data_IF_138950185149
#
_entry.id   IF_138950185149
#
_cell.length_a   1.000
_cell.length_b   1.000
_cell.length_c   1.000
_cell.angle_alpha   90.00
_cell.angle_beta   90.00
_cell.angle_gamma   90.00
#
_symmetry.space_group_name_H-M   'P 1'
#
loop_
_entity.id
_entity.type
_entity.pdbx_description
1 polymer ?
#
# COMPACT_ATOMS: atom_id res chain seq x y z
N UNK A 1 17.07 -15.22 -2.57
CA UNK A 1 16.38 -13.90 -2.37
C UNK A 1 15.35 -14.12 -1.19
N UNK A 2 14.74 -12.70 -0.55
CA UNK A 2 13.88 -13.57 0.36
C UNK A 2 12.60 -12.86 -0.19
N UNK A 3 11.64 -13.95 -0.13
CA UNK A 3 10.41 -13.67 -0.92
C UNK A 3 9.74 -12.44 -1.30
N UNK A 4 9.43 -12.05 -2.08
CA UNK A 4 8.38 -10.77 -2.06
C UNK A 4 7.24 -10.64 -1.86
N UNK A 5 6.79 -10.10 -1.08
CA UNK A 5 4.99 -10.85 -0.55
C UNK A 5 3.89 -9.71 -1.27
N UNK A 6 2.91 -9.99 -1.42
CA UNK A 6 1.77 -9.57 -1.81
C UNK A 6 0.68 -8.84 -0.97
N UNK A 7 0.74 -7.72 -0.59
CA UNK A 7 -0.43 -7.42 -0.23
C UNK A 7 -1.45 -6.80 -0.94
N UNK A 8 -2.48 -7.28 -0.96
CA UNK A 8 -4.23 -7.22 -1.83
C UNK A 8 -5.17 -6.29 -1.18
N UNK A 9 -4.83 -4.99 -2.11
CA UNK A 9 -5.69 -3.88 -1.46
C UNK A 9 -7.48 -4.41 -1.81
N UNK A 10 -8.61 -3.65 -0.89
CA UNK A 10 -9.74 -4.71 -1.25
C UNK A 10 -10.52 -3.62 -1.48
N UNK A 11 -10.34 -2.22 -1.21
CA UNK A 11 -11.53 -1.26 -1.17
C UNK A 11 -11.97 -1.46 -2.32
N UNK A 12 -11.70 -1.36 -3.35
CA UNK A 12 -12.28 -1.15 -4.66
C UNK A 12 -14.34 -2.49 -4.68
N UNK A 13 -13.92 -3.56 -3.63
CA UNK A 13 -14.68 -4.50 -3.29
C UNK A 13 -15.79 -3.69 -2.38
N UNK A 14 -15.72 -2.94 -1.50
CA UNK A 14 -16.34 -1.83 -0.46
C UNK A 14 -16.89 -0.82 -2.00
N UNK A 15 -16.27 -0.16 -2.80
CA UNK A 15 -16.66 0.96 -3.77
C UNK A 15 -18.13 0.22 -4.51
N UNK A 16 -17.83 -1.09 -5.05
CA UNK A 16 -18.63 -2.06 -5.19
C UNK A 16 -20.08 -2.16 -4.84
N UNK A 17 -19.93 -2.47 -3.85
CA UNK A 17 -20.94 -2.46 -2.26
C UNK A 17 -22.00 -1.02 -2.00
N UNK A 18 -21.13 -0.29 -1.75
CA UNK A 18 -21.50 0.97 -2.13
C UNK A 18 -22.11 2.00 -3.13
N UNK A 19 -21.99 1.83 -4.03
CA UNK A 19 -22.14 1.95 -5.83
C UNK A 19 -23.47 1.70 -5.41
N UNK A 20 -24.18 0.89 -5.11
CA UNK A 20 -25.67 0.03 -4.64
C UNK A 20 -26.35 0.50 -3.52
N UNK A 21 -25.20 0.60 -2.50
CA UNK A 21 -25.87 0.85 -1.17
C UNK A 21 -26.19 -0.42 -0.55
N UNK A 22 -25.82 -1.70 -0.93
CA UNK A 22 -25.73 -3.00 -0.32
C UNK A 22 -25.45 -3.66 0.69
N UNK A 23 -25.29 -4.92 1.50
CA UNK A 23 -24.16 -5.44 2.21
C UNK A 23 -23.62 -6.07 1.55
N UNK A 24 -23.83 -6.08 0.46
CA UNK A 24 -22.63 -7.38 -0.48
C UNK A 24 -22.12 -6.38 -1.33
N UNK A 25 -21.09 -6.62 -2.60
CA UNK A 25 -19.83 -7.88 -1.82
C UNK A 25 -19.42 -7.67 -0.74
N UNK A 26 -18.75 -8.46 0.46
CA UNK A 26 -18.42 -7.86 1.52
C UNK A 26 -16.83 -7.66 1.53
N UNK A 27 -16.26 -6.86 2.02
CA UNK A 27 -14.66 -6.57 2.27
C UNK A 27 -14.18 -7.55 2.96
N UNK A 28 -14.61 -7.87 3.93
CA UNK A 28 -14.10 -9.27 5.05
C UNK A 28 -14.07 -10.78 4.15
N UNK A 29 -15.54 -11.04 3.26
CA UNK A 29 -15.22 -12.41 2.46
C UNK A 29 -14.06 -12.07 1.62
N UNK A 30 -14.09 -10.85 0.89
CA UNK A 30 -13.14 -10.49 -0.35
C UNK A 30 -11.52 -11.06 0.65
N UNK A 31 -10.95 -10.42 1.66
CA UNK A 31 -9.88 -10.98 2.89
C UNK A 31 -9.50 -11.98 2.73
N UNK A 32 -10.72 -13.04 2.82
CA UNK A 32 -10.90 -14.56 2.88
C UNK A 32 -10.17 -15.22 1.81
N UNK A 33 -10.99 -15.02 0.52
CA UNK A 33 -10.48 -15.39 -0.18
C UNK A 33 -9.09 -14.86 -1.01
N UNK A 34 -8.50 -13.62 -0.64
CA UNK A 34 -7.77 -13.29 -0.67
C UNK A 34 -6.63 -14.39 0.35
N UNK A 35 -6.65 -14.40 1.29
CA UNK A 35 -5.91 -15.01 1.89
C UNK A 35 -5.87 -16.56 1.26
N UNK A 36 -6.36 -17.03 1.14
CA UNK A 36 -6.28 -18.53 0.42
C UNK A 36 -6.25 -18.88 -0.94
N UNK A 37 -6.20 -17.67 -1.39
CA UNK A 37 -5.64 -17.68 -2.52
C UNK A 37 -3.88 -17.19 -3.17
N UNK A 38 -3.28 -16.72 -1.77
CA UNK A 38 -2.28 -16.95 -1.72
C UNK A 38 -1.36 -15.20 -1.37
N UNK A 39 -2.37 -14.45 -1.23
CA UNK A 39 -2.16 -13.05 -0.51
C UNK A 39 -1.20 -13.08 0.74
N UNK A 40 -0.68 -12.26 1.58
CA UNK A 40 0.44 -12.37 2.27
C UNK A 40 0.10 -11.26 3.09
N UNK A 41 -0.95 -10.37 2.91
CA UNK A 41 -1.59 -9.35 3.99
C UNK A 41 -3.01 -8.81 3.01
N UNK A 42 -3.78 -8.10 3.85
CA UNK A 42 -4.82 -7.40 3.35
C UNK A 42 -4.46 -6.05 3.56
N UNK A 43 -4.73 -4.89 2.52
CA UNK A 43 -4.28 -3.67 2.65
C UNK A 43 -6.00 -2.87 2.29
N UNK A 44 -6.22 -2.12 3.42
CA UNK A 44 -7.24 -1.46 3.19
C UNK A 44 -7.08 0.12 3.24
N UNK A 45 -7.75 1.09 3.17
CA UNK A 45 -7.80 2.67 3.16
C UNK A 45 -9.23 2.90 3.76
N UNK A 46 -8.91 3.00 5.22
CA UNK A 46 -10.12 4.09 5.72
C UNK A 46 -9.59 5.25 5.78
N UNK A 47 -10.47 5.77 4.58
CA UNK A 47 -10.22 7.51 4.64
C UNK A 47 -11.32 7.94 5.42
N UNK A 48 -10.89 9.61 5.60
CA UNK A 48 -11.52 10.20 6.21
C UNK A 48 -13.21 10.20 6.18
N UNK A 49 -13.19 10.54 4.88
CA UNK A 49 -14.83 10.23 4.30
C UNK A 49 -15.82 9.25 4.15
N UNK A 50 -14.75 8.12 4.52
CA UNK A 50 -15.17 6.55 4.56
C UNK A 50 -16.04 6.56 3.32
N UNK A 51 -16.01 6.79 2.23
CA UNK A 51 -16.43 6.53 0.47
C UNK A 51 -16.17 5.24 0.62
N UNK A 52 -15.46 4.40 0.97
CA UNK A 52 -15.40 3.04 0.36
C UNK A 52 -15.23 1.88 1.68
N UNK A 53 -14.19 1.71 2.35
CA UNK A 53 -13.88 0.75 3.58
C UNK A 53 -15.04 1.73 4.54
N UNK A 54 -15.46 0.90 5.32
CA UNK A 54 -15.90 1.64 6.89
C UNK A 54 -15.08 1.28 8.09
N UNK A 55 -15.31 2.09 9.12
CA UNK A 55 -14.97 1.38 10.88
C UNK A 55 -15.38 0.02 10.87
N UNK A 56 -16.79 -0.39 10.36
CA UNK A 56 -16.87 -1.86 10.13
C UNK A 56 -16.14 -2.57 10.05
N UNK A 57 -16.08 -2.46 8.71
CA UNK A 57 -15.16 -3.15 7.80
C UNK A 57 -13.36 -3.32 8.59
N UNK A 58 -12.87 -2.03 8.83
CA UNK A 58 -11.58 -2.32 9.63
C UNK A 58 -11.58 -3.05 10.75
N UNK A 59 -12.69 -3.16 12.00
CA UNK A 59 -12.55 -3.86 13.14
C UNK A 59 -12.57 -5.19 12.89
N UNK A 60 -14.27 -5.81 11.93
CA UNK A 60 -14.09 -6.93 11.79
C UNK A 60 -12.79 -7.78 11.33
N UNK A 61 -12.22 -6.96 9.76
CA UNK A 61 -11.07 -7.39 9.35
C UNK A 61 -9.78 -7.68 10.26
N UNK A 62 -9.56 -6.82 11.21
CA UNK A 62 -8.47 -6.76 12.18
C UNK A 62 -8.47 -8.03 12.89
N UNK A 63 -10.05 -8.75 13.67
CA UNK A 63 -10.68 -9.87 14.14
C UNK A 63 -10.40 -11.20 13.48
N UNK A 64 -10.52 -11.15 12.21
CA UNK A 64 -10.78 -12.44 11.32
C UNK A 64 -9.95 -12.88 10.26
N UNK A 65 -9.23 -11.84 9.46
CA UNK A 65 -7.66 -12.22 8.98
C UNK A 65 -7.25 -13.09 9.65
N UNK A 66 -5.87 -13.84 8.97
CA UNK A 66 -5.39 -14.86 9.18
C UNK A 66 -3.64 -14.18 8.84
N UNK A 67 -3.51 -13.13 8.46
CA UNK A 67 -2.41 -12.54 7.72
C UNK A 67 -2.44 -11.15 7.89
N UNK A 68 -1.72 -10.20 7.97
CA UNK A 68 -1.34 -9.25 8.10
C UNK A 68 -2.14 -8.12 7.48
N UNK A 69 -2.71 -7.27 8.59
CA UNK A 69 -3.36 -6.21 8.46
C UNK A 69 -2.45 -4.94 8.14
N UNK A 70 -2.19 -4.25 6.74
CA UNK A 70 -2.02 -2.82 6.50
C UNK A 70 -3.17 -2.10 6.01
N UNK A 71 -3.06 -0.87 7.41
CA UNK A 71 -4.45 0.17 7.41
C UNK A 71 -3.90 1.65 6.72
N UNK A 72 -4.01 1.96 5.49
CA UNK A 72 -4.11 2.94 4.63
C UNK A 72 -4.87 4.39 5.60
N UNK A 73 -4.12 5.25 6.18
CA UNK A 73 -5.20 6.40 6.37
C UNK A 73 -4.03 7.85 6.29
N UNK A 74 -4.87 8.86 6.14
CA UNK A 74 -4.60 10.26 6.53
C UNK A 74 -3.93 10.12 7.75
N UNK A 75 -3.10 11.49 7.72
CA UNK A 75 -2.57 11.85 9.09
C UNK A 75 -3.40 13.11 9.63
N UNK A 76 -3.98 12.41 10.37
CA UNK A 76 -5.20 13.34 11.24
C UNK A 76 -5.01 12.63 13.03
N UNK A 77 -5.56 13.58 13.73
CA UNK A 77 -5.43 12.95 14.85
C UNK A 77 -6.42 12.12 15.48
N UNK A 78 -7.42 11.96 14.63
CA UNK A 78 -8.79 11.04 14.07
C UNK A 78 -8.11 10.26 13.87
N UNK A 79 -7.35 9.87 13.25
CA UNK A 79 -6.94 8.56 12.07
C UNK A 79 -6.18 8.05 12.86
N UNK A 80 -5.17 8.73 13.53
CA UNK A 80 -4.47 8.19 14.58
C UNK A 80 -4.67 7.18 15.36
N UNK A 81 -5.88 8.20 16.09
CA UNK A 81 -6.78 7.51 17.33
C UNK A 81 -7.41 6.11 17.03
N UNK A 82 -8.13 6.04 15.97
CA UNK A 82 -8.52 5.05 15.44
C UNK A 82 -7.55 3.89 15.02
N UNK A 83 -6.32 3.93 14.19
CA UNK A 83 -5.48 3.11 14.28
C UNK A 83 -5.09 2.43 15.34
N UNK A 84 -4.72 3.81 16.52
CA UNK A 84 -4.07 3.07 17.96
C UNK A 84 -5.24 2.02 18.45
N UNK A 85 -6.28 2.03 18.56
CA UNK A 85 -7.88 1.54 18.39
C UNK A 85 -7.81 0.21 18.47
N UNK A 86 -7.61 -0.05 16.79
CA UNK A 86 -7.75 -0.96 15.94
C UNK A 86 -6.84 -1.76 16.01
N UNK A 87 -5.83 -1.06 16.18
CA UNK A 87 -4.08 -1.84 16.09
C UNK A 87 -3.59 -3.01 15.00
N UNK A 88 -3.63 -2.29 14.33
CA UNK A 88 -3.20 -3.40 12.64
C UNK A 88 -1.71 -3.61 12.87
N UNK A 89 -1.58 -4.34 11.94
CA UNK A 89 -0.05 -4.90 12.34
C UNK A 89 1.05 -3.81 11.54
N UNK A 90 0.72 -3.42 10.28
CA UNK A 90 0.75 -2.29 9.52
C UNK A 90 0.13 -1.34 9.79
N UNK A 91 0.48 0.26 9.20
CA UNK A 91 -0.35 1.41 8.83
C UNK A 91 0.49 2.47 8.01
N UNK A 92 0.07 2.75 6.82
CA UNK A 92 0.44 3.61 5.75
C UNK A 92 -0.22 4.49 5.48
N UNK A 93 0.64 5.37 6.08
CA UNK A 93 0.21 7.02 5.69
C UNK A 93 -0.20 7.79 4.62
N UNK A 94 -1.10 7.79 4.23
CA UNK A 94 -1.39 8.67 2.76
C UNK A 94 -1.83 10.01 2.80
N UNK A 95 -1.48 10.51 1.97
CA UNK A 95 -2.31 11.92 1.31
C UNK A 95 -3.37 11.32 0.90
N UNK A 96 -4.50 12.42 1.77
CA UNK A 96 -5.98 12.74 1.05
C UNK A 96 -6.55 14.10 0.84
N UNK A 97 -5.48 14.67 1.20
CA UNK A 97 -6.05 16.33 0.74
C UNK A 97 -4.79 16.82 -0.18
N UNK A 98 -4.96 17.90 -1.09
CA UNK A 98 -4.10 18.00 -1.75
C UNK A 98 -2.50 19.06 -1.38
N UNK A 99 -3.13 19.67 0.19
CA UNK A 99 -1.87 19.92 0.48
C UNK A 99 -1.32 19.03 0.63
N UNK A 100 -1.13 18.03 1.46
CA UNK A 100 -0.72 17.05 1.76
C UNK A 100 0.50 16.37 0.75
N UNK A 101 0.01 15.83 -0.74
CA UNK A 101 0.96 15.53 -1.32
C UNK A 101 1.96 16.93 -2.40
N UNK A 102 2.75 15.87 -2.67
CA UNK A 102 3.90 16.12 -3.37
C UNK A 102 3.48 16.73 -4.87
N UNK A 103 4.11 17.21 -6.15
CA UNK A 103 3.80 17.33 -7.37
C UNK A 103 3.68 15.79 -7.75
N UNK A 104 4.00 14.72 -7.25
CA UNK A 104 3.70 13.63 -8.13
C UNK A 104 2.86 12.48 -7.57
N UNK A 105 2.14 13.07 -6.35
CA UNK A 105 1.13 12.50 -5.85
C UNK A 105 1.36 11.17 -4.68
N UNK A 106 2.75 11.54 -3.84
CA UNK A 106 3.15 10.86 -2.65
C UNK A 106 2.71 11.82 -1.58
N UNK A 107 2.75 11.36 0.05
CA UNK A 107 2.87 11.96 0.86
C UNK A 107 3.99 12.94 0.58
N UNK A 108 3.60 14.13 1.48
CA UNK A 108 5.12 15.47 1.21
C UNK A 108 5.56 15.13 3.00
N UNK A 109 6.18 14.12 3.68
CA UNK A 109 6.79 13.78 4.73
C UNK A 109 8.19 15.35 4.80
N UNK A 110 8.87 15.48 3.68
CA UNK A 110 9.79 16.39 4.28
C UNK A 110 9.24 17.95 4.78
N UNK A 111 8.77 18.30 4.20
CA UNK A 111 7.78 19.86 4.43
C UNK A 111 6.85 19.58 5.76
N UNK A 112 6.52 17.86 6.73
CA UNK A 112 5.66 17.80 7.72
C UNK A 112 6.45 17.22 8.83
N UNK A 113 8.09 17.53 8.92
CA UNK A 113 8.81 16.63 9.73
C UNK A 113 7.85 16.68 11.58
N UNK A 114 7.78 17.51 11.28
CA UNK A 114 7.33 17.79 13.07
C UNK A 114 5.87 16.77 13.67
N UNK A 115 4.49 17.31 12.26
CA UNK A 115 3.75 16.69 12.76
C UNK A 115 3.55 15.08 12.02
N UNK A 116 4.74 14.58 11.22
CA UNK A 116 4.90 13.02 11.12
C UNK A 116 5.51 12.34 12.29
N UNK A 117 6.67 13.43 12.46
CA UNK A 117 7.23 12.29 13.93
C UNK A 117 6.21 12.25 15.35
N UNK A 118 5.61 12.94 15.27
CA UNK A 118 4.01 12.98 16.29
C UNK A 118 3.37 11.31 16.03
N UNK A 119 3.28 11.57 14.78
CA UNK A 119 1.95 10.61 14.30
C UNK A 119 2.88 9.03 14.40
N UNK A 120 4.12 9.25 13.84
CA UNK A 120 4.92 7.87 13.85
C UNK A 120 5.18 7.49 15.01
N UNK A 121 5.50 8.22 15.91
CA UNK A 121 5.85 7.88 17.46
C UNK A 121 4.36 7.54 18.54
N UNK A 122 3.41 7.70 17.97
CA UNK A 122 2.15 7.56 18.68
C UNK A 122 1.52 6.04 18.44
N UNK A 123 1.72 5.87 16.63
CA UNK A 123 1.52 4.28 16.46
C UNK A 123 2.80 2.97 16.68
N UNK A 124 3.88 3.69 16.42
CA UNK A 124 4.85 3.12 17.01
C UNK A 124 4.92 2.61 18.87
N UNK A 125 4.47 3.38 19.20
CA UNK A 125 4.04 3.48 20.81
C UNK A 125 2.94 2.17 21.28
N UNK A 126 2.03 2.21 19.94
CA UNK A 126 1.24 1.00 20.23
C UNK A 126 1.51 -0.29 19.33
N UNK A 127 2.67 -0.26 19.37
CA UNK A 127 3.41 -1.50 18.78
C UNK A 127 3.21 -1.71 16.89
N UNK A 128 2.38 -0.98 16.65
CA UNK A 128 2.08 -0.60 14.44
C UNK A 128 3.51 -0.47 14.06
N UNK A 129 3.98 -1.03 13.28
CA UNK A 129 4.78 -0.77 11.72
C UNK A 129 4.16 0.33 11.21
N UNK A 130 5.14 1.44 11.03
CA UNK A 130 4.44 2.40 9.84
C UNK A 130 5.49 2.38 8.51
N UNK A 131 4.54 3.04 7.74
CA UNK A 131 5.01 2.89 6.52
C UNK A 131 4.70 4.44 5.69
N UNK A 132 5.49 4.79 5.10
CA UNK A 132 5.17 6.14 4.54
C UNK A 132 5.32 6.17 3.17
N UNK A 133 3.91 6.39 2.50
CA UNK A 133 3.26 6.33 1.10
C UNK A 133 3.80 8.00 -0.04
N UNK A 134 5.59 7.68 -0.45
CA UNK A 134 5.89 8.20 -0.69
C UNK A 134 6.89 8.62 -2.59
N UNK A 135 6.71 9.27 -2.88
CA UNK A 135 7.77 9.31 -4.29
C UNK A 135 9.02 8.56 -4.16
N UNK A 136 9.51 8.53 -5.13
CA UNK A 136 10.92 8.37 -5.54
C UNK A 136 12.20 9.34 -5.33
N UNK A 137 12.33 9.87 -4.43
CA UNK A 137 12.14 10.75 -3.92
C UNK A 137 13.29 10.87 -2.82
N UNK A 138 15.06 10.90 -3.17
CA UNK A 138 16.00 11.09 -2.00
C UNK A 138 15.13 11.81 -0.76
N UNK A 139 14.70 13.19 -0.88
CA UNK A 139 14.63 14.10 0.11
C UNK A 139 13.64 13.58 0.91
N UNK A 140 12.36 12.41 0.27
CA UNK A 140 11.14 11.89 1.13
C UNK A 140 11.83 10.77 1.91
N UNK A 141 12.66 10.29 0.88
CA UNK A 141 13.53 9.20 1.64
C UNK A 141 14.06 8.94 3.48
N UNK A 142 15.30 10.64 3.03
CA UNK A 142 15.69 11.24 3.96
C UNK A 142 14.76 11.34 5.39
N UNK A 143 13.78 11.80 4.79
CA UNK A 143 12.62 12.82 5.52
C UNK A 143 11.66 11.63 6.60
N UNK A 144 11.88 10.18 5.85
CA UNK A 144 10.75 8.99 6.78
C UNK A 144 12.60 8.24 7.69
N UNK A 145 13.45 8.02 7.07
CA UNK A 145 14.05 7.93 8.21
C UNK A 145 14.75 8.97 9.68
N UNK A 146 14.30 10.36 9.22
CA UNK A 146 14.44 11.44 10.37
C UNK A 146 12.93 11.27 10.95
N UNK A 147 11.44 10.75 10.77
CA UNK A 147 10.70 10.52 11.56
C UNK A 147 10.81 9.41 12.42
N UNK A 148 11.39 8.33 12.04
CA UNK A 148 11.82 7.14 12.50
C UNK A 148 11.04 6.25 11.97
N UNK A 149 9.93 6.01 10.94
CA UNK A 149 9.45 5.57 10.44
C UNK A 149 10.55 3.59 9.71
N UNK A 150 10.08 2.62 9.93
CA UNK A 150 10.78 1.71 9.69
C UNK A 150 10.66 0.95 8.10
N UNK A 151 9.86 1.53 7.38
CA UNK A 151 9.33 1.26 6.03
C UNK A 151 8.76 2.60 5.56
N UNK A 152 9.13 1.91 4.15
CA UNK A 152 8.40 3.15 3.07
C UNK A 152 7.28 2.91 1.83
N UNK A 153 6.56 3.28 1.10
CA UNK A 153 6.13 2.44 0.04
C UNK A 153 6.40 3.46 -0.77
N UNK A 154 6.80 3.08 -1.82
CA UNK A 154 7.06 3.71 -3.05
C UNK A 154 5.96 4.08 -3.91
N UNK A 155 5.73 5.29 -4.43
CA UNK A 155 4.72 5.64 -5.30
C UNK A 155 4.55 5.18 -6.41
N UNK A 156 3.93 4.46 -7.41
CA UNK A 156 4.34 4.12 -8.44
C UNK A 156 4.01 4.46 -9.80
N UNK A 157 2.78 5.34 -9.56
CA UNK A 157 2.04 5.94 -10.48
C UNK A 157 2.71 6.76 -11.79
N UNK A 158 3.54 7.33 -11.39
CA UNK A 158 4.12 8.03 -12.99
C UNK A 158 4.74 7.11 -13.83
N UNK A 159 5.13 5.63 -12.74
CA UNK A 159 5.52 4.76 -13.77
C UNK A 159 4.57 3.87 -14.59
N UNK A 160 3.36 3.60 -13.78
CA UNK A 160 2.39 3.06 -14.26
C UNK A 160 1.65 3.52 -15.18
N UNK A 161 1.92 5.15 -15.74
CA UNK A 161 0.91 6.05 -16.33
C UNK A 161 2.11 6.55 -17.41
N UNK A 162 2.85 5.70 -17.48
CA UNK A 162 4.12 6.19 -18.52
C UNK A 162 3.06 5.84 -19.92
N UNK A 163 3.29 7.22 -20.82
CA UNK A 163 2.98 7.17 -21.81
C UNK A 163 3.63 6.27 -23.59
N UNK A 164 5.03 6.03 -22.37
CA UNK A 164 5.95 5.20 -23.60
C UNK A 164 7.43 4.53 -23.08
N UNK A 165 7.25 3.32 -23.51
CA UNK A 165 8.53 2.55 -23.17
C UNK A 165 9.51 3.35 -22.30
N UNK A 166 10.18 4.24 -23.47
CA UNK A 166 11.36 5.68 -22.74
C UNK A 166 11.08 5.90 -21.33
N UNK A 167 9.63 6.26 -21.14
CA UNK A 167 9.58 7.32 -20.04
C UNK A 167 8.96 5.96 -19.04
N UNK A 168 8.71 5.27 -19.27
CA UNK A 168 8.02 4.23 -18.05
C UNK A 168 9.68 3.43 -17.74
N UNK A 169 10.61 2.93 -18.66
CA UNK A 169 11.98 2.51 -18.18
C UNK A 169 12.47 3.68 -17.25
N UNK A 170 12.36 4.93 -17.95
CA UNK A 170 13.22 6.32 -17.04
C UNK A 170 12.82 6.01 -15.55
N UNK A 171 11.39 5.74 -15.52
CA UNK A 171 10.43 5.68 -14.09
C UNK A 171 11.21 4.07 -13.32
N UNK A 172 11.33 3.30 -14.16
CA UNK A 172 11.73 2.08 -13.22
C UNK A 172 13.21 2.35 -13.12
N UNK A 173 13.95 3.02 -13.68
CA UNK A 173 15.30 3.72 -13.27
C UNK A 173 15.34 4.25 -11.60
N UNK A 174 14.55 5.16 -11.90
CA UNK A 174 14.29 6.55 -10.40
C UNK A 174 13.99 5.42 -9.12
N UNK A 175 13.10 4.74 -9.43
CA UNK A 175 12.41 3.67 -8.80
C UNK A 175 13.75 2.83 -8.08
N UNK A 176 14.39 2.22 -8.77
CA UNK A 176 15.29 1.18 -8.40
C UNK A 176 16.43 2.53 -7.52
N UNK A 177 16.53 3.35 -8.03
CA UNK A 177 17.65 4.17 -7.54
C UNK A 177 17.16 5.01 -5.99
N UNK A 178 15.79 4.89 -6.02
CA UNK A 178 15.64 5.08 -4.52
C UNK A 178 15.05 3.95 -3.73
N UNK A 179 14.64 2.81 -4.30
CA UNK A 179 14.96 1.53 -3.08
C UNK A 179 16.26 1.40 -2.54
N UNK A 180 17.27 0.99 -3.78
CA UNK A 180 18.41 1.09 -3.17
C UNK A 180 18.74 2.05 -2.37
N UNK A 181 18.69 3.48 -2.49
CA UNK A 181 19.02 4.07 -1.26
C UNK A 181 18.77 4.14 0.02
N UNK A 182 17.05 3.94 -0.25
CA UNK A 182 16.14 3.73 1.22
C UNK A 182 17.19 2.50 1.96
N UNK A 183 17.00 1.40 1.04
CA UNK A 183 18.11 -0.09 1.73
C UNK A 183 19.41 0.41 2.76
N UNK A 184 19.62 1.28 1.97
CA UNK A 184 21.24 1.87 2.28
C UNK A 184 20.91 2.28 3.75
N UNK A 185 19.28 3.12 3.80
CA UNK A 185 18.89 3.71 5.28
C UNK A 185 18.47 3.05 6.22
N UNK A 186 18.59 1.41 5.89
CA UNK A 186 17.63 1.01 6.71
C UNK A 186 16.78 0.64 6.50
N UNK A 187 15.61 0.95 5.82
CA UNK A 187 14.17 1.37 5.77
C UNK A 187 14.24 0.01 4.78
N UNK A 188 12.61 -0.87 5.27
CA UNK A 188 12.25 -1.91 4.71
C UNK A 188 11.63 -0.86 3.32
N UNK A 189 11.31 -1.48 1.96
CA UNK A 189 11.09 -1.22 0.92
C UNK A 189 9.92 -1.72 0.33
N UNK A 190 8.07 -1.04 0.32
CA UNK A 190 7.33 -1.49 -0.54
C UNK A 190 6.98 -0.59 -1.53
N UNK A 191 6.77 -1.05 -2.87
CA UNK A 191 5.39 -0.21 -3.71
C UNK A 191 4.30 -0.49 -4.04
N UNK A 192 3.59 0.27 -4.42
CA UNK A 192 1.87 0.43 -4.47
C UNK A 192 1.62 1.75 -5.60
N UNK A 193 0.58 1.19 -6.13
CA UNK A 193 -0.22 2.13 -7.19
C UNK A 193 -0.25 2.06 -8.31
N UNK A 194 -0.94 1.73 -8.89
CA UNK A 194 -1.02 1.73 -10.50
C UNK A 194 -0.19 0.28 -11.33
N UNK A 195 0.24 -0.59 -10.16
CA UNK A 195 0.56 -1.59 -10.57
C UNK A 195 -0.59 -2.57 -11.02
N UNK A 196 0.21 -3.64 -12.60
CA UNK A 196 -1.34 -4.15 -13.23
C UNK A 196 -0.51 -5.48 -13.24
N UNK A 197 -0.90 -6.50 -14.12
CA UNK A 197 -0.62 -7.73 -14.57
C UNK A 197 0.41 -7.41 -16.16
N UNK A 198 0.61 -6.36 -16.35
CA UNK A 198 0.74 -6.12 -17.65
C UNK A 198 2.80 -5.15 -16.96
N UNK A 199 3.03 -4.45 -15.86
CA UNK A 199 3.56 -4.24 -15.03
C UNK A 199 4.71 -4.29 -14.35
N UNK A 200 4.08 -5.23 -13.50
CA UNK A 200 4.04 -5.21 -12.16
C UNK A 200 5.42 -6.14 -12.11
N UNK A 201 5.86 -7.10 -13.30
CA UNK A 201 7.06 -7.78 -13.27
C UNK A 201 8.20 -6.99 -13.13
N UNK A 202 8.54 -5.64 -13.96
CA UNK A 202 9.97 -5.27 -13.57
C UNK A 202 9.84 -4.59 -11.95
N UNK A 203 9.22 -4.12 -11.38
CA UNK A 203 9.40 -3.90 -10.07
C UNK A 203 9.10 -4.20 -9.34
N UNK A 204 8.57 -5.84 -9.44
CA UNK A 204 9.15 -7.31 -8.66
C UNK A 204 10.75 -7.86 -8.69
N UNK A 205 11.03 -7.64 -9.96
CA UNK A 205 12.33 -8.33 -9.81
C UNK A 205 13.87 -7.11 -9.28
N UNK A 206 13.03 -5.65 -8.62
CA UNK A 206 13.88 -5.44 -7.50
C UNK A 206 14.47 -5.64 -6.32
N UNK A 207 16.16 -5.71 -6.25
CA UNK A 207 16.04 -7.15 -5.08
C UNK A 207 15.32 -6.23 -3.53
N UNK A 208 15.25 -5.07 -3.64
CA UNK A 208 15.00 -4.37 -2.24
C UNK A 208 13.52 -4.48 -2.33
N UNK A 209 12.84 -4.97 -3.06
CA UNK A 209 11.50 -4.52 -2.63
C UNK A 209 10.91 -5.81 -1.66
N UNK A 210 10.13 -5.38 -0.67
CA UNK A 210 9.84 -6.19 0.16
C UNK A 210 8.23 -6.77 0.76
N UNK A 211 7.59 -6.06 -0.41
CA UNK A 211 5.94 -6.05 -0.51
C UNK A 211 5.74 -4.98 -1.53
N UNK A 212 4.79 -5.83 -2.34
CA UNK A 212 3.92 -5.00 -3.09
C UNK A 212 2.72 -4.91 -2.92
N UNK A 213 2.11 -3.72 -2.82
CA UNK A 213 0.28 -3.23 -2.19
C UNK A 213 -0.18 -3.19 -3.58
N UNK A 214 -1.30 -4.13 -4.52
CA UNK A 214 -1.81 -3.64 -5.18
C UNK A 214 -3.23 -4.29 -5.41
N UNK A 215 -4.32 -3.22 -5.63
CA UNK A 215 -5.61 -2.85 -5.47
C UNK A 215 -6.73 -3.37 -7.05
N UNK A 216 -6.74 -1.87 -7.32
CA UNK A 216 -7.56 -1.96 -8.56
C UNK A 216 -7.58 -3.04 -9.60
N UNK A 217 -5.94 -3.18 -10.25
CA UNK A 217 -5.97 -4.14 -11.26
C UNK A 217 -5.95 -5.95 -10.68
N UNK A 218 -6.58 -5.88 -9.34
CA UNK A 218 -6.37 -7.40 -8.99
C UNK A 218 -8.11 -7.28 -9.12
N UNK A 219 -8.78 -6.29 -8.39
CA UNK A 219 -10.15 -6.67 -9.03
C UNK A 219 -11.05 -6.33 -9.54
N UNK A 220 -10.05 -5.45 -10.32
CA UNK A 220 -11.11 -5.20 -11.94
C UNK A 220 -10.58 -6.75 -12.70
N UNK A 221 -9.65 -7.36 -12.65
CA UNK A 221 -9.58 -8.61 -13.55
C UNK A 221 -10.75 -9.54 -12.55
N UNK A 222 -10.45 -9.76 -11.36
CA UNK A 222 -11.28 -10.46 -10.27
C UNK A 222 -13.29 -10.49 -11.34
N UNK A 223 -13.59 -9.47 -11.53
CA UNK A 223 -14.87 -8.93 -12.31
C UNK A 223 -14.53 -10.05 -13.13
N UNK A 224 -13.74 -10.83 -13.99
CA UNK A 224 -13.98 -11.50 -15.38
C UNK A 224 -13.09 -12.61 -14.89
N UNK A 225 -12.84 -13.22 -14.14
CA UNK A 225 -12.22 -14.49 -13.38
C UNK A 225 -12.22 -14.92 -12.09
N UNK A 226 -12.51 -13.92 -11.43
CA UNK A 226 -13.29 -14.60 -10.12
C UNK A 226 -12.09 -14.35 -9.09
N UNK A 227 -11.87 -13.86 -7.82
CA UNK A 227 -10.86 -12.96 -6.75
C UNK A 227 -10.23 -13.86 -6.58
N UNK A 228 -10.10 -15.07 -6.52
CA UNK A 228 -9.17 -16.45 -6.02
C UNK A 228 -7.82 -16.38 -7.17
N UNK A 229 -8.30 -16.51 -8.74
CA UNK A 229 -7.46 -16.44 -9.60
C UNK A 229 -7.00 -15.10 -9.93
N UNK A 230 -7.57 -14.31 -9.91
CA UNK A 230 -6.76 -12.92 -10.09
C UNK A 230 -5.72 -12.88 -8.86
N UNK A 231 -6.01 -13.09 -7.84
CA UNK A 231 -4.88 -12.64 -6.59
C UNK A 231 -3.82 -13.98 -7.19
N UNK A 232 -4.34 -15.62 -7.50
CA UNK A 232 -3.39 -16.21 -7.79
C UNK A 232 -2.40 -15.75 -9.02
N UNK A 233 -3.19 -15.25 -9.72
CA UNK A 233 -1.79 -14.80 -11.48
C UNK A 233 -1.32 -13.89 -10.80
N UNK A 234 -1.09 -12.98 -10.31
CA UNK A 234 -0.83 -11.57 -9.87
C UNK A 234 0.35 -12.34 -8.73
N UNK A 235 0.15 -13.36 -8.23
CA UNK A 235 1.45 -13.73 -7.05
C UNK A 235 2.13 -14.76 -8.07
N UNK A 236 1.98 -15.39 -9.16
CA UNK A 236 2.76 -16.02 -10.20
C UNK A 236 4.02 -14.91 -10.96
N UNK A 237 2.94 -13.88 -11.24
CA UNK A 237 3.75 -13.19 -12.09
C UNK A 237 4.97 -11.93 -11.03
N UNK A 238 4.77 -12.21 -10.02
CA UNK A 238 5.39 -11.61 -9.08
C UNK A 238 6.76 -12.68 -8.77
N UNK A 239 6.21 -13.90 -8.11
CA UNK A 239 6.98 -15.30 -8.24
C UNK A 239 8.46 -15.19 -9.55
N UNK A 240 7.40 -15.01 -10.39
CA UNK A 240 8.59 -15.13 -12.35
C UNK A 240 9.90 -14.50 -12.54
N UNK A 241 9.18 -12.88 -11.69
CA UNK A 241 10.16 -12.23 -11.65
C UNK A 241 11.22 -12.32 -10.91
N UNK A 242 11.46 -13.15 -9.78
CA UNK A 242 12.37 -13.52 -9.02
C UNK A 242 12.70 -14.56 -8.81
N UNK A 243 12.99 -15.41 -10.28
CA UNK A 243 13.72 -16.49 -10.65
C UNK A 243 14.75 -16.07 -11.29
#
# INVERSE_FOLDING_TARGET
>A
MADLLLGVNIDHIATLRNARGTIYPDPVQAAFIAEQAGADGITVHLREDRRHITDRDVRILRETIQTRMNLEMAVTDEMVGIACEINPHFCCLVPEKRQEVTTEGGLDVADQIDKMTVAVSRLSEAGILVSLFIDADMRQIDAAVAVGAPYIEIHTGAYADATSDLAQQAELVRIAKAATYAASKGLKVNAGHGLTYHNVQPIAALPEMHELNIGHAIIGQAVMSGLAAAVTDMKVLMREARR
#
